data_IF_511131884136
#
_entry.id   IF_511131884136
#
_cell.length_a   1.000
_cell.length_b   1.000
_cell.length_c   1.000
_cell.angle_alpha   90.00
_cell.angle_beta   90.00
_cell.angle_gamma   90.00
#
_symmetry.space_group_name_H-M   'P 1'
#
loop_
_entity.id
_entity.type
_entity.pdbx_description
1 polymer ?
#
# COMPACT_ATOMS: atom_id res chain seq x y z
N UNK A 1 -27.27 -15.56 19.95
CA UNK A 1 -25.79 -15.70 20.46
C UNK A 1 -24.52 -15.29 19.56
N UNK A 2 -24.90 -13.88 19.54
CA UNK A 2 -23.92 -13.00 18.92
C UNK A 2 -23.45 -11.59 19.39
N UNK A 3 -23.65 -11.19 20.79
CA UNK A 3 -23.00 -10.34 21.34
C UNK A 3 -21.63 -10.33 21.81
N UNK A 4 -21.48 -11.76 22.40
CA UNK A 4 -19.96 -12.06 23.41
C UNK A 4 -18.93 -12.23 22.40
N UNK A 5 -18.47 -12.20 21.27
CA UNK A 5 -17.41 -12.19 20.82
C UNK A 5 -17.01 -10.75 20.05
N UNK A 6 -18.02 -10.16 20.26
CA UNK A 6 -17.05 -8.62 19.88
C UNK A 6 -16.81 -7.62 21.06
N UNK A 7 -17.12 -8.28 22.28
CA UNK A 7 -16.78 -7.40 24.00
C UNK A 7 -15.55 -7.87 23.69
N UNK A 8 -15.32 -9.14 23.43
CA UNK A 8 -14.01 -9.60 23.98
C UNK A 8 -12.80 -9.37 23.52
N UNK A 9 -13.15 -9.09 21.80
CA UNK A 9 -11.56 -8.56 20.88
C UNK A 9 -11.54 -6.90 21.00
N UNK A 10 -12.60 -6.17 21.95
CA UNK A 10 -11.95 -4.93 21.82
C UNK A 10 -11.27 -4.60 23.09
N UNK A 11 -11.60 -6.41 24.25
CA UNK A 11 -10.77 -5.80 25.56
C UNK A 11 -9.06 -6.00 25.04
N UNK A 12 -9.51 -7.33 24.32
CA UNK A 12 -8.23 -7.58 23.70
C UNK A 12 -7.05 -7.02 23.48
N UNK A 13 -7.31 -6.33 22.26
CA UNK A 13 -6.25 -4.78 21.60
C UNK A 13 -6.15 -3.52 22.59
N UNK A 14 -7.09 -3.23 23.28
CA UNK A 14 -6.87 -2.75 24.38
C UNK A 14 -5.51 -3.12 25.19
N UNK A 15 -5.74 -3.82 25.37
CA UNK A 15 -4.52 -4.87 26.29
C UNK A 15 -3.27 -4.62 25.56
N UNK A 16 -3.27 -4.52 24.23
CA UNK A 16 -1.97 -4.73 23.33
C UNK A 16 -0.96 -2.99 23.06
N UNK A 17 -2.25 -2.35 22.94
CA UNK A 17 -1.28 -0.57 23.36
C UNK A 17 -0.95 -0.21 24.61
N UNK A 18 0.31 0.43 24.20
CA UNK A 18 1.05 1.39 25.48
C UNK A 18 -0.11 2.63 25.66
N UNK A 19 -0.14 3.18 27.06
CA UNK A 19 -0.62 4.26 27.21
C UNK A 19 -0.59 5.28 26.60
N UNK A 20 1.15 5.42 26.01
CA UNK A 20 1.52 6.09 24.89
C UNK A 20 0.88 6.35 23.97
N UNK A 21 1.20 5.11 22.91
CA UNK A 21 0.02 4.99 22.04
C UNK A 21 -1.54 5.30 22.07
N UNK A 22 -2.11 4.99 23.01
CA UNK A 22 -3.25 4.99 23.45
C UNK A 22 -3.68 6.86 23.39
N UNK A 23 -2.97 7.59 23.89
CA UNK A 23 -2.57 9.03 23.82
C UNK A 23 -2.76 9.80 22.61
N UNK A 24 -1.63 9.22 21.83
CA UNK A 24 -1.26 9.67 20.50
C UNK A 24 -2.12 9.23 19.71
N UNK A 25 -3.22 8.49 19.47
CA UNK A 25 -4.22 7.76 18.67
C UNK A 25 -5.57 8.70 18.87
N UNK A 26 -5.91 9.28 20.48
CA UNK A 26 -6.43 10.53 20.88
C UNK A 26 -6.24 11.79 20.01
N UNK A 27 -4.88 12.18 20.49
CA UNK A 27 -4.60 13.20 19.41
C UNK A 27 -4.92 13.31 17.77
N UNK A 28 -4.26 12.06 17.44
CA UNK A 28 -4.46 11.76 16.02
C UNK A 28 -6.01 12.04 15.75
N UNK A 29 -7.04 11.47 15.99
CA UNK A 29 -8.31 11.20 15.90
C UNK A 29 -9.19 12.83 15.93
N UNK A 30 -8.36 13.78 17.05
CA UNK A 30 -8.80 15.17 17.25
C UNK A 30 -8.28 15.61 16.35
N UNK A 31 -7.04 15.75 15.75
CA UNK A 31 -6.19 16.56 14.66
C UNK A 31 -6.91 16.31 13.24
N UNK A 32 -7.41 14.80 13.17
CA UNK A 32 -8.54 14.22 12.18
C UNK A 32 -9.48 15.30 11.85
N UNK A 33 -10.06 15.02 13.45
CA UNK A 33 -11.44 15.79 13.31
C UNK A 33 -11.61 17.31 12.75
N UNK A 34 -10.55 18.25 13.29
CA UNK A 34 -10.06 19.42 13.39
C UNK A 34 -9.54 20.11 11.58
N UNK A 35 -9.25 18.94 11.22
CA UNK A 35 -8.57 18.81 9.87
C UNK A 35 -9.44 19.67 8.34
N UNK A 36 -8.74 20.59 7.30
CA UNK A 36 -9.83 21.44 6.39
C UNK A 36 -9.48 19.67 5.39
N UNK A 37 -8.15 19.29 5.26
CA UNK A 37 -8.17 18.11 4.40
C UNK A 37 -7.25 16.85 5.19
N UNK A 38 -7.09 16.24 5.01
CA UNK A 38 -6.28 14.84 5.06
C UNK A 38 -5.22 13.99 3.55
N UNK A 39 -3.93 13.99 4.12
CA UNK A 39 -3.29 13.60 2.56
C UNK A 39 -3.09 12.09 3.39
N UNK A 40 -3.65 11.03 3.16
CA UNK A 40 -3.20 9.53 3.79
C UNK A 40 -2.03 9.27 2.57
N UNK A 41 -0.93 8.77 3.31
CA UNK A 41 0.78 8.27 2.85
C UNK A 41 0.61 6.52 3.71
N UNK A 42 0.37 5.88 2.59
CA UNK A 42 0.59 4.63 2.51
C UNK A 42 1.88 3.77 2.54
N UNK A 43 2.50 3.38 3.17
CA UNK A 43 3.63 1.61 2.78
C UNK A 43 3.14 0.92 2.85
N UNK A 44 4.32 -0.30 2.30
CA UNK A 44 3.90 -1.72 2.86
C UNK A 44 3.63 -2.25 4.09
N UNK A 45 4.40 -1.32 4.98
CA UNK A 45 3.36 -1.20 6.39
C UNK A 45 2.24 -1.73 6.74
N UNK A 46 1.19 -1.02 5.91
CA UNK A 46 -0.16 -0.96 5.95
C UNK A 46 -0.54 -2.31 5.52
N UNK A 47 -0.17 -2.73 4.05
CA UNK A 47 -0.08 -3.89 3.23
C UNK A 47 -0.32 -4.82 4.57
N UNK A 48 1.05 -5.23 4.82
CA UNK A 48 1.87 -6.10 6.21
C UNK A 48 0.79 -5.73 7.67
N UNK A 49 0.15 -5.24 8.28
CA UNK A 49 -0.91 -5.14 9.06
C UNK A 49 -1.96 -5.54 8.54
N UNK A 50 -2.79 -5.55 7.37
CA UNK A 50 -3.80 -5.95 7.10
C UNK A 50 -3.64 -7.60 6.64
N UNK A 51 -2.59 -8.25 7.17
CA UNK A 51 -2.40 -9.84 6.68
C UNK A 51 -0.99 -9.85 5.38
N UNK A 52 -1.10 -9.01 4.70
CA UNK A 52 -0.37 -9.18 3.65
C UNK A 52 1.16 -8.78 3.40
N UNK A 53 1.60 -9.77 4.44
CA UNK A 53 3.24 -10.30 4.71
C UNK A 53 3.43 -10.82 3.89
N UNK A 54 5.04 -10.39 3.48
CA UNK A 54 6.08 -10.64 2.52
C UNK A 54 7.10 -12.27 3.03
N UNK A 55 6.89 -12.74 4.10
CA UNK A 55 7.77 -12.95 4.62
C UNK A 55 7.04 -13.90 5.79
N UNK A 56 7.39 -14.77 6.49
CA UNK A 56 6.67 -15.76 7.87
C UNK A 56 5.73 -16.80 7.44
N UNK A 57 4.95 -17.68 7.94
CA UNK A 57 3.84 -18.19 7.52
C UNK A 57 3.04 -18.11 6.13
N UNK A 58 2.93 -16.53 5.83
CA UNK A 58 1.83 -16.73 4.61
C UNK A 58 2.86 -17.23 2.97
N UNK A 59 4.47 -16.62 3.77
CA UNK A 59 5.55 -16.97 2.15
C UNK A 59 5.65 -18.40 2.48
N UNK A 60 5.44 -19.06 3.26
CA UNK A 60 5.74 -20.81 3.49
C UNK A 60 4.67 -21.27 2.59
N UNK A 61 3.41 -20.41 3.32
CA UNK A 61 2.05 -21.59 2.75
C UNK A 61 1.79 -21.26 0.65
N UNK A 62 2.65 -20.03 0.83
CA UNK A 62 2.44 -19.67 -0.66
C UNK A 62 3.60 -20.48 -1.87
N UNK A 63 4.46 -20.82 -1.21
CA UNK A 63 5.76 -21.24 -2.28
C UNK A 63 6.28 -22.25 -1.00
N UNK A 64 5.70 -23.78 -1.30
CA UNK A 64 6.56 -24.14 -0.65
C UNK A 64 7.51 -25.14 -0.95
N UNK A 65 7.03 -24.91 -2.59
CA UNK A 65 7.83 -25.90 -3.70
C UNK A 65 9.11 -24.94 -4.17
N UNK A 66 8.80 -22.97 -4.22
CA UNK A 66 9.77 -22.49 -4.76
C UNK A 66 10.91 -22.63 -3.45
N UNK A 67 10.52 -22.67 -2.39
CA UNK A 67 11.54 -22.90 -0.76
C UNK A 67 12.54 -23.65 -0.94
N UNK A 68 11.69 -25.08 -1.58
CA UNK A 68 12.38 -26.32 -1.05
C UNK A 68 13.28 -26.59 -2.50
N UNK A 69 13.19 -25.98 -3.63
CA UNK A 69 13.91 -26.23 -4.60
C UNK A 69 14.65 -25.16 -4.98
N UNK A 70 14.66 -23.83 -4.78
CA UNK A 70 15.25 -22.72 -5.18
C UNK A 70 16.08 -22.54 -3.94
N UNK A 71 15.62 -22.61 -2.50
CA UNK A 71 15.92 -22.12 -1.26
C UNK A 71 15.52 -20.15 -0.98
N UNK A 72 14.50 -20.15 -1.38
CA UNK A 72 13.85 -18.67 -1.50
C UNK A 72 13.72 -18.54 0.29
N UNK A 73 13.77 -16.69 0.36
CA UNK A 73 13.30 -16.72 1.88
C UNK A 73 12.36 -15.96 2.05
N UNK A 74 11.54 -14.70 1.28
CA UNK A 74 10.64 -14.17 1.52
C UNK A 74 10.72 -13.55 -0.32
N UNK A 75 9.09 -13.12 0.02
CA UNK A 75 8.82 -12.71 -1.51
C UNK A 75 8.88 -11.63 -1.78
N UNK A 76 9.85 -10.51 -1.04
CA UNK A 76 10.59 -9.05 -1.76
C UNK A 76 12.15 -9.82 -2.61
N UNK A 77 13.04 -10.38 -1.76
CA UNK A 77 14.28 -11.04 -2.26
C UNK A 77 13.83 -11.45 -3.14
N UNK A 78 12.87 -12.55 -3.26
CA UNK A 78 12.18 -13.61 -4.18
C UNK A 78 12.45 -12.71 -5.84
N UNK A 79 11.62 -11.91 -6.03
CA UNK A 79 11.67 -10.99 -6.72
C UNK A 79 12.72 -10.62 -7.20
N UNK A 80 13.73 -10.55 -7.02
CA UNK A 80 14.87 -10.08 -7.71
C UNK A 80 16.30 -11.44 -8.06
N UNK A 81 15.68 -12.75 -7.40
CA UNK A 81 16.14 -13.85 -7.54
C UNK A 81 16.48 -13.88 -9.35
N UNK A 82 17.54 -14.42 -9.51
CA UNK A 82 18.20 -14.78 -10.86
C UNK A 82 17.74 -16.27 -11.50
N UNK A 83 16.64 -16.24 -11.52
CA UNK A 83 15.44 -17.70 -12.06
C UNK A 83 16.17 -18.01 -13.41
N UNK A 84 16.41 -19.39 -13.63
CA UNK A 84 17.19 -19.96 -14.57
C UNK A 84 16.51 -19.76 -15.98
N UNK A 85 15.59 -19.65 -16.03
CA UNK A 85 14.69 -19.16 -17.48
C UNK A 85 13.80 -18.01 -17.68
N UNK A 86 12.99 -17.54 -18.20
CA UNK A 86 11.65 -16.51 -18.30
C UNK A 86 10.57 -17.92 -17.62
N UNK A 87 10.64 -18.77 -18.00
CA UNK A 87 9.08 -19.66 -17.78
C UNK A 87 9.59 -19.60 -15.75
N UNK A 88 10.15 -20.40 -15.22
CA UNK A 88 10.70 -19.93 -13.95
C UNK A 88 10.17 -18.98 -13.34
N UNK A 89 10.62 -17.83 -14.13
CA UNK A 89 10.86 -16.50 -13.87
C UNK A 89 8.65 -15.79 -13.63
N UNK A 90 8.58 -16.32 -14.81
CA UNK A 90 6.94 -16.23 -14.63
C UNK A 90 5.95 -16.95 -13.77
N UNK A 91 6.38 -18.46 -13.69
CA UNK A 91 5.80 -19.21 -12.20
C UNK A 91 5.77 -18.65 -10.81
N UNK A 92 6.96 -18.00 -10.71
CA UNK A 92 7.09 -17.32 -9.29
C UNK A 92 6.40 -15.92 -9.58
N UNK A 93 6.44 -15.31 -10.07
CA UNK A 93 5.40 -13.71 -10.68
C UNK A 93 3.77 -14.04 -10.74
N UNK A 94 3.69 -15.07 -10.98
CA UNK A 94 2.02 -15.24 -11.53
C UNK A 94 1.56 -15.80 -10.03
N UNK A 95 2.05 -16.66 -9.01
CA UNK A 95 1.83 -16.58 -8.37
C UNK A 95 1.84 -15.54 -7.36
N UNK A 96 2.73 -15.05 -7.40
CA UNK A 96 3.43 -13.26 -6.59
C UNK A 96 1.76 -12.68 -6.48
N UNK A 97 1.52 -12.30 -7.99
CA UNK A 97 0.72 -11.47 -8.44
C UNK A 97 -0.64 -11.97 -7.97
N UNK A 98 -0.88 -13.32 -7.94
CA UNK A 98 -2.22 -13.77 -7.57
C UNK A 98 -2.63 -13.82 -6.10
N UNK A 99 -1.17 -13.55 -5.38
CA UNK A 99 -1.48 -13.70 -3.67
C UNK A 99 -1.67 -12.39 -3.23
N UNK A 100 -1.13 -11.22 -4.36
CA UNK A 100 -1.07 -9.76 -3.64
C UNK A 100 -2.14 -9.19 -4.52
N UNK A 101 -2.80 -9.21 -5.34
CA UNK A 101 -3.37 -8.57 -6.34
C UNK A 101 -4.34 -9.11 -6.60
N UNK A 102 -5.16 -10.88 -7.00
CA UNK A 102 -6.01 -10.79 -7.35
C UNK A 102 -6.91 -12.02 -6.52
N UNK A 103 -6.44 -13.06 -5.41
CA UNK A 103 -7.04 -13.58 -4.59
C UNK A 103 -7.11 -13.39 -3.01
N UNK A 104 -6.70 -11.64 -3.11
CA UNK A 104 -6.57 -11.28 -1.51
C UNK A 104 -8.13 -11.21 -0.94
N UNK A 105 -8.58 -11.46 0.22
CA UNK A 105 -10.13 -11.20 0.46
C UNK A 105 -10.02 -9.44 0.75
N UNK A 106 -11.44 -8.79 0.65
CA UNK A 106 -11.70 -7.76 1.59
C UNK A 106 -10.80 -7.90 2.72
N UNK A 107 -10.23 -6.86 2.51
CA UNK A 107 -8.94 -6.66 3.98
C UNK A 107 -9.77 -5.45 5.05
N UNK A 108 -10.12 -6.08 6.80
CA UNK A 108 -11.08 -5.61 7.23
C UNK A 108 -10.49 -3.72 7.91
N UNK A 109 -8.71 -4.16 7.75
CA UNK A 109 -8.23 -2.98 8.11
C UNK A 109 -8.39 -1.65 6.83
N UNK A 110 -7.99 -1.76 5.86
CA UNK A 110 -8.45 -0.58 4.68
C UNK A 110 -9.94 -0.07 5.03
N UNK A 111 -10.65 -1.26 5.12
CA UNK A 111 -11.92 -1.28 5.51
C UNK A 111 -12.91 0.03 6.16
N UNK A 112 -11.96 -0.21 7.79
CA UNK A 112 -11.93 0.40 9.10
C UNK A 112 -11.23 1.84 8.57
N UNK A 113 -10.39 2.06 7.94
CA UNK A 113 -9.65 2.96 7.90
C UNK A 113 -10.06 3.87 6.78
N UNK A 114 -11.34 3.46 5.85
CA UNK A 114 -12.09 3.83 4.68
C UNK A 114 -12.94 4.78 5.46
N UNK A 115 -13.56 3.74 6.68
CA UNK A 115 -14.84 4.31 7.28
C UNK A 115 -14.63 5.27 8.49
N UNK A 116 -13.45 5.36 8.57
CA UNK A 116 -12.98 6.54 9.61
C UNK A 116 -12.50 7.68 8.89
N UNK A 117 -12.02 7.99 7.88
CA UNK A 117 -11.88 9.38 6.82
C UNK A 117 -12.85 9.78 6.34
N UNK A 118 -13.68 8.27 5.61
CA UNK A 118 -15.48 8.75 5.26
C UNK A 118 -16.32 9.45 6.26
N UNK A 119 -16.21 9.30 7.60
CA UNK A 119 -16.65 9.70 8.89
C UNK A 119 -16.30 11.12 8.97
N UNK A 120 -15.33 11.92 8.56
CA UNK A 120 -14.61 13.01 9.08
C UNK A 120 -15.44 14.18 8.32
N UNK A 121 -15.97 14.84 8.99
CA UNK A 121 -17.36 16.00 8.90
C UNK A 121 -16.42 17.53 8.13
N UNK A 122 -16.49 17.78 6.82
CA UNK A 122 -16.21 18.84 6.64
C UNK A 122 -14.79 18.74 5.86
N UNK A 123 -13.92 17.21 6.13
CA UNK A 123 -12.83 16.89 6.00
C UNK A 123 -12.74 16.51 4.35
N UNK A 124 -11.75 17.28 3.90
CA UNK A 124 -12.04 16.15 2.64
C UNK A 124 -10.60 15.68 2.29
N UNK A 125 -10.08 13.79 1.49
CA UNK A 125 -9.36 13.41 1.87
C UNK A 125 -8.53 12.95 0.13
N UNK A 126 -7.36 12.56 0.29
CA UNK A 126 -6.31 12.33 -0.83
C UNK A 126 -5.77 11.34 0.06
N UNK A 127 -5.55 10.36 -0.62
CA UNK A 127 -4.46 8.87 -0.77
C UNK A 127 -3.30 9.16 -1.71
N UNK A 128 -1.94 8.40 -0.94
CA UNK A 128 -1.00 8.91 -2.12
C UNK A 128 -0.20 7.50 -1.39
N UNK A 129 -0.08 6.31 -2.25
CA UNK A 129 0.88 5.02 -1.84
C UNK A 129 1.87 4.77 -3.18
N UNK A 130 2.51 3.84 -2.10
CA UNK A 130 3.72 3.01 -2.49
C UNK A 130 3.80 1.97 -2.72
N UNK A 131 2.18 1.15 -2.57
CA UNK A 131 2.04 0.24 -2.40
C UNK A 131 1.30 -0.27 -4.04
N UNK A 132 1.52 -1.39 -4.41
CA UNK A 132 1.39 -1.88 -5.53
C UNK A 132 0.11 -3.08 -6.04
N UNK A 133 -0.13 -3.14 -4.75
CA UNK A 133 -1.12 -4.35 -4.38
C UNK A 133 -2.75 -3.89 -4.89
N UNK A 134 -3.02 -2.72 -4.97
CA UNK A 134 -4.04 -2.61 -5.32
C UNK A 134 -5.37 -2.55 -4.10
N UNK A 135 -4.64 -2.36 -2.94
CA UNK A 135 -5.48 -2.79 -2.14
C UNK A 135 -6.67 -1.86 -1.43
N UNK A 136 -6.27 -0.37 -1.78
CA UNK A 136 -7.32 0.92 -1.92
C UNK A 136 -8.51 0.40 -2.55
N UNK A 137 -8.24 0.49 -3.68
CA UNK A 137 -9.44 0.39 -4.88
C UNK A 137 -9.99 -0.64 -4.28
N UNK A 138 -9.90 -2.02 -4.10
CA UNK A 138 -9.93 -3.38 -3.41
C UNK A 138 -10.90 -2.91 -2.83
N UNK A 139 -10.34 -2.47 -1.79
CA UNK A 139 -11.60 -2.30 -0.57
C UNK A 139 -12.56 -0.63 -0.42
N UNK A 140 -12.77 -0.44 -1.81
CA UNK A 140 -13.98 0.35 -1.97
C UNK A 140 -13.65 2.24 -2.13
N UNK A 141 -12.03 1.99 -1.79
CA UNK A 141 -11.40 3.71 -2.06
C UNK A 141 -11.98 4.15 -3.66
N UNK A 142 -12.08 5.56 -3.50
CA UNK A 142 -12.80 6.02 -4.49
C UNK A 142 -11.13 6.24 -4.96
N UNK A 143 -11.22 5.48 -6.59
CA UNK A 143 -9.90 5.90 -7.14
C UNK A 143 -9.67 7.40 -8.03
N UNK A 144 -11.15 8.26 -7.77
CA UNK A 144 -10.41 9.64 -8.34
C UNK A 144 -9.44 10.66 -7.05
N UNK A 145 -9.15 9.79 -5.80
CA UNK A 145 -9.30 10.38 -4.75
C UNK A 145 -7.81 9.55 -4.29
N UNK A 146 -6.76 8.21 -5.44
CA UNK A 146 -5.75 7.95 -5.44
C UNK A 146 -5.25 7.84 -6.05
N UNK A 147 -3.65 8.28 -6.00
CA UNK A 147 -2.59 7.83 -6.40
C UNK A 147 -1.36 6.68 -6.08
N UNK A 148 -1.87 5.73 -7.07
CA UNK A 148 -0.59 4.93 -6.89
C UNK A 148 0.86 5.33 -7.66
N UNK A 149 1.85 5.58 -6.65
CA UNK A 149 2.94 6.29 -7.77
C UNK A 149 4.01 5.25 -8.41
N UNK A 150 3.82 3.93 -7.76
CA UNK A 150 5.33 3.16 -8.43
C UNK A 150 4.48 1.44 -9.13
N UNK A 151 2.99 1.58 -10.03
CA UNK A 151 2.83 1.29 -10.27
C UNK A 151 1.77 0.04 -10.04
N UNK A 152 1.15 -0.91 -10.61
CA UNK A 152 0.32 -2.21 -9.94
C UNK A 152 0.50 -3.74 -10.67
N UNK A 153 0.90 -4.46 -9.38
CA UNK A 153 0.80 -6.10 -9.96
C UNK A 153 0.11 -6.51 -10.78
N UNK A 154 -1.45 -5.59 -11.48
CA UNK A 154 -2.24 -6.14 -12.33
C UNK A 154 -1.56 -5.65 -13.66
N UNK A 155 -0.52 -4.64 -14.00
CA UNK A 155 -0.30 -4.50 -14.94
C UNK A 155 0.91 -4.94 -15.52
N UNK A 156 0.38 -5.09 -17.06
CA UNK A 156 1.89 -5.03 -17.75
C UNK A 156 2.46 -3.89 -18.73
N UNK A 157 3.67 -3.74 -18.77
CA UNK A 157 4.48 -2.58 -19.40
C UNK A 157 5.21 -3.14 -20.90
N UNK A 158 5.54 -2.74 -21.88
CA UNK A 158 6.88 -3.23 -22.89
C UNK A 158 8.27 -3.31 -21.89
N UNK A 159 8.74 -4.44 -22.12
CA UNK A 159 10.47 -4.36 -21.43
C UNK A 159 11.49 -3.00 -22.22
N UNK A 160 10.81 -2.29 -22.93
CA UNK A 160 11.56 -1.11 -23.92
C UNK A 160 11.13 0.16 -24.25
N UNK A 161 10.12 0.32 -23.20
CA UNK A 161 9.05 1.10 -23.58
C UNK A 161 8.56 1.73 -24.83
N UNK A 162 8.14 0.42 -26.04
CA UNK A 162 7.58 0.96 -27.06
C UNK A 162 6.57 2.08 -27.04
N UNK A 163 5.94 2.50 -25.94
CA UNK A 163 4.90 3.01 -26.01
C UNK A 163 4.70 3.19 -24.76
N UNK A 164 3.86 4.39 -24.53
CA UNK A 164 3.16 4.96 -22.98
C UNK A 164 1.60 3.81 -22.52
N UNK A 165 1.83 2.99 -23.04
CA UNK A 165 0.13 2.52 -22.47
C UNK A 165 0.62 1.25 -21.73
N UNK A 166 0.02 0.52 -20.73
CA UNK A 166 0.00 -0.47 -19.87
C UNK A 166 -1.04 -1.22 -20.02
N UNK A 167 -1.18 -2.58 -20.10
CA UNK A 167 -2.57 -3.17 -19.99
C UNK A 167 -2.20 -4.35 -19.00
N UNK A 168 -3.97 -4.84 -18.46
CA UNK A 168 -4.33 -5.57 -17.93
C UNK A 168 -3.31 -7.21 -18.17
N UNK A 169 -3.20 -7.57 -17.02
CA UNK A 169 -2.70 -9.11 -16.80
C UNK A 169 -3.09 -9.92 -16.29
N UNK A 170 -4.14 -10.00 -15.80
CA UNK A 170 -5.21 -10.47 -14.83
C UNK A 170 -5.71 -12.67 -15.55
N UNK A 171 -6.25 -12.23 -16.75
CA UNK A 171 -6.29 -13.41 -17.46
C UNK A 171 -5.14 -14.42 -18.18
N UNK A 172 -4.59 -13.86 -18.46
CA UNK A 172 -2.85 -14.69 -18.76
C UNK A 172 -2.14 -15.03 -17.04
N UNK A 173 -2.20 -14.42 -16.06
CA UNK A 173 -2.02 -14.76 -14.90
C UNK A 173 -2.79 -15.86 -14.14
N UNK A 174 -3.61 -15.98 -14.22
CA UNK A 174 -4.30 -16.92 -14.09
C UNK A 174 -4.62 -17.96 -14.96
N UNK A 175 -3.93 -17.98 -16.19
CA UNK A 175 -3.98 -18.96 -16.77
C UNK A 175 -2.19 -19.42 -16.54
N UNK A 176 -1.79 -18.78 -16.31
CA UNK A 176 -0.10 -19.27 -15.48
C UNK A 176 0.11 -20.19 -14.58
N UNK A 177 -0.95 -19.52 -13.68
CA UNK A 177 -1.11 -20.52 -12.67
C UNK A 177 -1.52 -22.04 -12.67
N UNK A 178 -2.51 -21.92 -13.47
CA UNK A 178 -3.10 -22.93 -13.32
C UNK A 178 -2.45 -23.89 -14.25
N UNK A 179 -1.45 -23.47 -15.11
CA UNK A 179 -0.79 -24.76 -16.00
C UNK A 179 0.56 -24.23 -15.84
N UNK A 180 0.98 -23.82 -14.85
CA UNK A 180 2.47 -24.11 -14.17
C UNK A 180 2.75 -25.58 -13.56
N UNK A 181 4.38 -26.01 -14.16
CA UNK A 181 4.28 -27.35 -13.48
C UNK A 181 6.14 -27.55 -13.26
N UNK A 182 6.23 -27.92 -12.00
CA UNK A 182 7.71 -28.31 -11.75
C UNK A 182 8.59 -26.67 -11.82
N UNK A 183 8.01 -25.90 -11.24
CA UNK A 183 8.05 -24.23 -11.01
C UNK A 183 8.21 -23.64 -12.29
N UNK A 184 7.60 -24.24 -13.48
CA UNK A 184 7.50 -23.41 -14.82
C UNK A 184 6.12 -22.95 -15.45
N UNK A 185 6.18 -22.01 -16.43
CA UNK A 185 4.94 -22.29 -16.85
C UNK A 185 5.25 -22.25 -18.12
N UNK A 186 4.49 -22.96 -19.44
CA UNK A 186 4.39 -23.32 -20.63
C UNK A 186 5.00 -22.10 -21.59
N UNK A 187 6.25 -21.91 -21.90
CA UNK A 187 7.00 -20.61 -22.87
C UNK A 187 5.80 -20.04 -23.65
N UNK A 188 4.80 -20.84 -24.23
CA UNK A 188 3.41 -20.04 -25.15
C UNK A 188 2.62 -19.07 -24.20
N UNK A 189 2.80 -18.72 -22.62
CA UNK A 189 2.29 -17.86 -21.81
C UNK A 189 3.20 -16.95 -21.69
N UNK A 190 4.62 -17.24 -22.17
CA UNK A 190 5.65 -16.26 -21.68
C UNK A 190 4.94 -14.52 -22.48
N UNK A 191 4.84 -14.05 -21.79
CA UNK A 191 4.01 -12.54 -22.04
C UNK A 191 4.94 -11.56 -22.75
N UNK A 192 4.48 -10.96 -24.21
CA UNK A 192 5.19 -10.11 -24.91
C UNK A 192 3.77 -9.24 -25.48
N UNK A 193 4.67 -7.68 -25.28
CA UNK A 193 4.17 -6.76 -26.12
C UNK A 193 3.25 -6.75 -27.46
N UNK A 194 2.04 -6.47 -27.07
CA UNK A 194 1.28 -6.79 -28.56
C UNK A 194 1.79 -5.62 -29.35
N UNK A 195 2.06 -4.65 -29.28
CA UNK A 195 2.46 -3.57 -30.56
C UNK A 195 4.01 -4.31 -31.13
N UNK A 196 5.01 -4.26 -30.23
CA UNK A 196 6.49 -4.13 -30.64
C UNK A 196 7.09 -6.30 -30.68
N UNK A 197 6.44 -7.14 -30.15
CA UNK A 197 6.49 -8.48 -29.19
C UNK A 197 7.57 -8.72 -28.80
N UNK A 198 8.06 -7.70 -28.01
CA UNK A 198 9.06 -7.37 -27.11
C UNK A 198 9.00 -8.32 -26.05
N UNK A 199 9.30 -8.61 -25.05
CA UNK A 199 9.19 -9.44 -23.58
C UNK A 199 8.04 -8.08 -23.12
N UNK A 200 6.44 -8.76 -22.53
CA UNK A 200 6.32 -8.03 -21.40
C UNK A 200 7.22 -7.93 -19.80
N UNK A 201 6.90 -6.86 -19.16
CA UNK A 201 7.05 -6.90 -17.92
C UNK A 201 6.04 -6.04 -16.95
N UNK A 202 6.18 -6.46 -15.64
CA UNK A 202 5.08 -5.76 -14.77
C UNK A 202 5.00 -4.09 -14.53
N UNK A 203 4.41 -3.25 -14.76
CA UNK A 203 4.25 -1.95 -14.82
C UNK A 203 4.71 -1.69 -13.29
N UNK A 204 6.05 -1.48 -12.71
CA UNK A 204 6.49 -1.64 -11.62
C UNK A 204 7.93 -0.71 -11.10
N UNK A 205 7.84 0.61 -10.81
CA UNK A 205 8.64 1.80 -10.65
C UNK A 205 9.90 0.72 -10.00
N UNK A 206 10.75 0.10 -11.18
CA UNK A 206 12.37 -0.60 -10.32
C UNK A 206 13.46 0.49 -10.94
N UNK A 207 13.11 1.11 -12.52
CA UNK A 207 14.33 1.88 -12.68
C UNK A 207 13.35 3.04 -13.85
N UNK A 208 14.45 3.42 -14.71
CA UNK A 208 14.09 4.01 -15.51
C UNK A 208 12.68 3.84 -16.78
N UNK A 209 12.63 3.09 -16.86
CA UNK A 209 11.74 1.97 -18.43
C UNK A 209 10.47 2.08 -17.65
N UNK A 210 10.19 2.64 -16.17
CA UNK A 210 9.04 2.40 -15.51
C UNK A 210 7.86 3.14 -16.31
N UNK A 211 6.74 3.13 -17.31
CA UNK A 211 5.75 3.64 -18.34
C UNK A 211 4.86 4.10 -17.09
N UNK A 212 4.94 5.19 -17.10
CA UNK A 212 4.03 6.40 -16.42
C UNK A 212 2.38 6.51 -17.50
N UNK A 213 1.88 6.19 -17.71
CA UNK A 213 0.53 6.04 -18.44
C UNK A 213 -0.26 7.41 -18.11
N UNK A 214 -1.21 7.13 -19.02
CA UNK A 214 -2.51 8.57 -19.17
C UNK A 214 -3.44 8.08 -17.77
N UNK A 215 -3.45 6.88 -16.67
CA UNK A 215 -4.06 6.92 -15.70
C UNK A 215 -3.53 7.10 -14.53
N UNK A 216 -1.31 7.35 -14.44
CA UNK A 216 -0.86 7.70 -13.92
C UNK A 216 -0.59 8.96 -14.03
N UNK A 217 -0.79 10.15 -14.81
CA UNK A 217 -0.35 11.10 -15.20
C UNK A 217 -1.60 11.78 -14.75
N UNK A 218 -2.66 11.31 -14.72
CA UNK A 218 -4.30 11.86 -14.15
C UNK A 218 -4.34 11.48 -12.91
N UNK A 219 -4.11 10.47 -12.33
CA UNK A 219 -3.52 10.21 -10.14
C UNK A 219 -2.77 11.24 -10.41
N UNK A 220 -1.71 11.73 -11.04
CA UNK A 220 -0.45 12.62 -9.89
C UNK A 220 -0.82 14.07 -10.40
N UNK A 221 -2.18 14.19 -11.41
CA UNK A 221 -2.22 15.74 -11.34
C UNK A 221 -3.50 15.85 -10.31
N UNK A 222 -4.23 15.07 -10.43
CA UNK A 222 -5.79 15.08 -9.40
C UNK A 222 -4.87 14.95 -7.52
N UNK A 223 -4.10 14.47 -8.02
CA UNK A 223 -3.14 14.81 -6.67
C UNK A 223 -2.55 16.01 -6.01
N UNK A 224 -1.49 16.19 -7.15
CA UNK A 224 -1.30 18.19 -7.53
C UNK A 224 -1.96 19.15 -7.27
N UNK A 225 -3.32 18.80 -8.21
CA UNK A 225 -4.44 19.90 -7.31
C UNK A 225 -4.89 19.66 -5.98
N UNK A 226 -5.20 18.76 -5.62
CA UNK A 226 -5.36 18.46 -4.12
C UNK A 226 -4.62 19.30 -3.35
N UNK A 227 -3.36 18.91 -3.47
CA UNK A 227 -2.26 19.36 -2.87
C UNK A 227 -2.25 21.35 -2.78
N UNK A 228 -2.52 21.43 -3.93
CA UNK A 228 -2.50 22.95 -4.03
C UNK A 228 -3.90 23.76 -3.57
N UNK A 229 -5.12 23.19 -4.06
CA UNK A 229 -6.28 23.73 -3.40
C UNK A 229 -6.23 23.80 -1.46
N UNK A 230 -5.53 22.88 -1.18
CA UNK A 230 -5.39 23.13 0.52
C UNK A 230 -4.26 23.18 1.33
N UNK A 231 -3.12 23.99 0.00
CA UNK A 231 -2.25 24.64 0.65
C UNK A 231 -1.68 25.70 1.52
N UNK A 232 -2.78 25.82 2.47
CA UNK A 232 -2.92 26.94 3.39
C UNK A 232 -3.61 26.74 4.31
N UNK A 233 -4.94 25.20 4.29
CA UNK A 233 -5.71 25.07 5.21
C UNK A 233 -4.92 24.29 6.10
N UNK A 234 -6.04 23.67 7.40
CA UNK A 234 -5.10 23.19 8.07
C UNK A 234 -5.13 21.44 7.28
N UNK A 235 -4.05 20.73 7.05
CA UNK A 235 -3.74 19.62 6.41
C UNK A 235 -3.52 18.78 7.61
N UNK A 236 -4.18 17.63 7.75
CA UNK A 236 -3.40 16.25 8.33
C UNK A 236 -2.63 15.82 6.96
N UNK A 237 -1.32 15.61 7.22
CA UNK A 237 -0.23 14.65 6.63
C UNK A 237 0.04 13.39 7.25
N UNK A 238 -0.71 12.41 7.24
CA UNK A 238 -0.70 11.39 7.98
C UNK A 238 -0.42 9.94 6.95
N UNK A 239 0.80 9.78 7.76
CA UNK A 239 2.35 8.57 7.26
C UNK A 239 1.61 7.11 7.90
N UNK A 240 1.47 6.16 7.13
CA UNK A 240 1.20 4.87 7.62
C UNK A 240 1.92 3.56 7.08
N UNK A 241 3.09 3.19 7.76
CA UNK A 241 3.24 1.73 7.53
C UNK A 241 4.53 2.77 6.21
N UNK A 242 4.93 3.74 6.22
CA UNK A 242 5.97 3.80 5.13
C UNK A 242 7.25 3.88 5.40
N UNK A 243 7.73 2.75 4.71
CA UNK A 243 9.42 2.80 5.39
C UNK A 243 10.21 3.79 4.64
N UNK A 244 11.64 3.07 4.51
CA UNK A 244 12.59 4.19 4.03
C UNK A 244 13.02 3.42 2.64
N UNK A 245 12.43 3.17 2.03
CA UNK A 245 12.95 2.48 0.35
C UNK A 245 12.69 3.62 -0.54
N UNK A 246 11.43 4.07 -0.32
CA UNK A 246 11.32 5.22 -1.05
C UNK A 246 10.41 6.82 -0.22
N UNK A 247 11.66 7.42 0.57
CA UNK A 247 11.36 8.42 1.29
C UNK A 247 10.69 9.19 0.73
N UNK A 248 11.31 9.61 -0.67
CA UNK A 248 10.98 11.26 -1.71
C UNK A 248 9.58 10.82 -1.99
N UNK A 249 8.80 9.68 -1.78
CA UNK A 249 7.69 9.72 -2.68
C UNK A 249 6.53 10.66 -1.46
N UNK A 250 6.97 10.22 -0.12
CA UNK A 250 5.61 10.15 1.04
C UNK A 250 6.40 11.03 1.97
N UNK A 251 7.34 10.36 2.78
CA UNK A 251 7.94 10.95 4.27
C UNK A 251 8.39 12.41 3.76
N UNK A 252 9.74 12.57 3.27
CA UNK A 252 10.19 13.95 2.91
C UNK A 252 9.11 14.78 2.09
N UNK A 253 8.30 14.66 1.27
CA UNK A 253 7.25 15.86 0.65
C UNK A 253 6.40 16.11 2.21
N UNK A 254 5.77 15.50 3.01
CA UNK A 254 5.18 15.03 3.94
C UNK A 254 5.77 16.58 5.50
N UNK A 255 6.76 15.85 5.67
CA UNK A 255 7.74 16.53 6.26
C UNK A 255 7.88 17.90 5.80
N UNK A 256 8.78 18.56 4.50
CA UNK A 256 8.36 19.94 4.00
C UNK A 256 7.25 20.43 4.04
N UNK A 257 6.08 19.62 3.29
CA UNK A 257 4.84 20.42 3.80
C UNK A 257 3.85 21.04 5.37
N UNK A 258 4.52 20.45 5.88
CA UNK A 258 4.15 20.07 6.86
C UNK A 258 5.18 21.20 7.85
N UNK A 259 6.32 21.60 7.05
CA UNK A 259 7.29 22.59 7.55
C UNK A 259 6.53 23.63 7.12
N UNK A 260 6.45 24.07 6.26
CA UNK A 260 5.83 24.76 5.29
C UNK A 260 4.93 25.64 6.35
N UNK A 261 3.81 24.90 6.03
CA UNK A 261 2.39 24.85 6.33
C UNK A 261 2.28 25.10 8.09
N UNK A 262 1.94 26.69 8.91
CA UNK A 262 1.98 26.61 10.39
C UNK A 262 0.64 25.88 10.63
N UNK A 263 -0.07 26.03 9.92
CA UNK A 263 -1.69 24.84 10.48
C UNK A 263 -1.44 23.35 10.45
N UNK A 264 -0.47 22.94 9.57
CA UNK A 264 -0.14 21.17 8.86
C UNK A 264 -0.30 20.88 10.06
N UNK A 265 -0.42 19.31 10.52
CA UNK A 265 -0.17 18.51 11.68
C UNK A 265 0.10 17.59 10.62
N UNK A 266 1.16 16.61 11.15
CA UNK A 266 1.88 15.38 10.26
C UNK A 266 1.74 14.60 11.60
N UNK A 267 1.24 13.18 10.98
CA UNK A 267 1.29 12.24 11.69
C UNK A 267 1.56 10.85 11.46
N UNK A 268 2.53 10.03 12.27
CA UNK A 268 3.07 8.46 11.86
C UNK A 268 2.57 7.74 12.59
N UNK A 269 2.00 6.49 11.61
CA UNK A 269 1.75 5.13 12.59
C UNK A 269 2.79 4.57 11.93
N UNK A 270 3.57 3.67 12.57
CA UNK A 270 4.69 2.97 12.26
C UNK A 270 5.24 2.15 13.59
N UNK A 271 6.07 0.55 13.00
CA UNK A 271 6.53 0.09 14.59
C UNK A 271 7.11 1.34 15.15
N UNK A 272 8.19 1.57 14.51
CA UNK A 272 9.55 2.80 14.67
C UNK A 272 9.50 4.27 14.02
N UNK A 273 8.44 5.26 14.45
CA UNK A 273 8.18 6.69 13.91
C UNK A 273 9.04 7.40 14.28
N UNK A 274 8.95 7.82 13.23
CA UNK A 274 10.63 9.27 13.07
C UNK A 274 9.76 10.23 12.32
N UNK A 275 10.14 11.34 13.73
CA UNK A 275 9.94 12.84 13.60
C UNK A 275 10.96 13.49 13.09
N UNK A 276 11.18 14.20 12.18
CA UNK A 276 11.92 15.55 12.04
C UNK A 276 12.07 16.32 12.98
N UNK A 277 13.22 17.19 13.70
CA UNK A 277 13.42 18.15 14.95
C UNK A 277 12.63 19.37 14.59
N UNK A 278 12.61 19.48 12.96
CA UNK A 278 11.82 21.19 12.91
C UNK A 278 10.26 21.06 12.72
N UNK A 279 9.62 19.69 12.94
CA UNK A 279 8.05 19.70 12.66
C UNK A 279 7.33 18.79 14.19
N UNK A 280 8.72 18.46 15.11
CA UNK A 280 8.12 17.92 16.46
C UNK A 280 7.10 18.47 16.74
N UNK A 281 6.73 19.97 17.05
CA UNK A 281 5.84 20.56 18.21
C UNK A 281 4.31 20.27 16.91
N UNK A 282 4.42 20.12 15.81
CA UNK A 282 2.67 19.83 15.06
C UNK A 282 3.02 18.36 14.75
N UNK A 283 3.67 17.41 15.28
CA UNK A 283 3.95 16.36 14.71
C UNK A 283 3.16 15.15 15.73
N UNK A 284 2.24 13.99 15.47
CA UNK A 284 1.62 13.07 16.13
C UNK A 284 2.33 11.67 15.57
N UNK A 285 3.08 10.98 17.03
CA UNK A 285 4.05 9.78 16.24
C UNK A 285 2.96 8.73 16.69
N UNK A 286 2.78 7.53 16.98
CA UNK A 286 1.90 6.56 16.90
C UNK A 286 2.70 4.85 16.87
N UNK A 287 3.43 4.78 18.06
CA UNK A 287 4.51 3.62 17.56
C UNK A 287 3.69 2.15 18.01
N UNK A 288 3.97 1.33 17.33
CA UNK A 288 3.67 -0.06 17.72
C UNK A 288 2.77 -0.71 16.27
N UNK A 289 1.95 -1.70 16.72
CA UNK A 289 1.13 -2.48 15.95
C UNK A 289 0.01 -1.53 15.09
N UNK A 290 0.22 -0.97 14.02
CA UNK A 290 -0.87 -0.71 12.90
C UNK A 290 -2.05 -0.73 12.95
N UNK A 291 -2.43 -2.37 12.71
CA UNK A 291 -4.15 -2.37 12.57
C UNK A 291 -4.63 -2.42 14.33
N UNK A 292 -3.87 -2.56 15.43
CA UNK A 292 -4.56 -2.12 17.09
C UNK A 292 -4.74 -0.44 16.56
N UNK A 293 -3.91 0.17 16.31
CA UNK A 293 -3.85 1.39 16.33
C UNK A 293 -4.85 1.95 15.19
N UNK A 294 -5.55 1.61 14.50
CA UNK A 294 -6.31 1.95 12.87
C UNK A 294 -7.24 1.37 14.21
N UNK A 295 -7.93 0.10 15.04
CA UNK A 295 -8.84 -0.51 15.51
C UNK A 295 -9.00 0.41 16.70
N UNK A 296 -8.24 1.01 17.37
CA UNK A 296 -8.66 1.67 18.92
C UNK A 296 -9.15 3.37 17.64
N UNK A 297 -8.46 4.12 17.07
CA UNK A 297 -8.56 5.06 16.17
C UNK A 297 -10.19 4.93 15.55
N UNK A 298 -10.75 4.14 14.80
CA UNK A 298 -11.93 3.53 14.48
C UNK A 298 -13.16 3.47 15.67
N UNK A 299 -12.58 2.86 17.16
CA UNK A 299 -13.33 2.83 18.28
C UNK A 299 -13.34 4.04 18.68
N UNK A 300 -12.89 5.31 18.72
CA UNK A 300 -13.42 6.51 19.40
C UNK A 300 -13.82 7.33 18.17
N UNK A 301 -13.50 6.91 16.90
CA UNK A 301 -14.70 7.92 15.67
C UNK A 301 -16.00 7.73 15.81
N UNK A 302 -16.65 6.27 16.51
CA UNK A 302 -17.75 5.72 16.61
C UNK A 302 -18.45 6.80 18.12
N UNK A 303 -17.39 6.73 18.98
CA UNK A 303 -18.30 7.59 20.37
C UNK A 303 -18.32 8.83 20.64
#
# INVERSE_FOLDING_TARGET
>A
MSSTQSTNRSTAISSALTAESSEAIRHLADAASQADAVVLGAGAGLSAAAGLSYSGPRFTRLFPDFIEQLGLSDMYSSGFYPFPTPEHRWAYWSRHIMANRYDEPILPLYQDLRAILNGLVNTDYFVITTNVDHAFARNGFDESRLFATQGDYGLWQCSVPCHAGTWSNESAVREMVERQRDLRIPSSLLPVCPRCGEPAVMNLRVDSTFVEDDRWHSAAERYRRFLSEHESDRVLYLEIGVGWNTPSLIKFPFWQRTYANSSAVFATLNQEPEIPRQITQRSIAVPGDIAASIEAWKTLAQS
#
